data_IF_082347158066
#
_entry.id   IF_082347158066
#
_cell.length_a   1.000
_cell.length_b   1.000
_cell.length_c   1.000
_cell.angle_alpha   90.00
_cell.angle_beta   90.00
_cell.angle_gamma   90.00
#
_symmetry.space_group_name_H-M   'P 1'
#
loop_
_entity.id
_entity.type
_entity.pdbx_description
1 polymer ?
#
# COMPACT_ATOMS: atom_id res chain seq x y z
N UNK A 1 50.50 -30.29 39.78
CA UNK A 1 50.88 -28.99 40.03
C UNK A 1 49.69 -28.50 39.69
N UNK A 2 48.65 -28.11 39.68
CA UNK A 2 47.38 -27.05 38.89
C UNK A 2 47.84 -25.93 39.52
N UNK A 3 48.12 -24.76 38.36
CA UNK A 3 48.31 -23.52 38.32
C UNK A 3 46.91 -22.50 38.11
N UNK A 4 46.07 -22.44 39.30
CA UNK A 4 44.75 -21.37 39.44
C UNK A 4 45.24 -20.21 38.83
N UNK A 5 44.32 -19.73 37.54
CA UNK A 5 44.46 -18.95 36.63
C UNK A 5 43.35 -17.55 37.25
N UNK A 6 44.16 -16.53 38.10
CA UNK A 6 42.78 -15.73 38.34
C UNK A 6 42.27 -14.90 37.52
N UNK A 7 41.42 -15.19 37.58
CA UNK A 7 40.14 -14.70 36.31
C UNK A 7 40.34 -12.64 36.79
N UNK A 8 40.90 -12.05 35.93
CA UNK A 8 41.07 -10.40 36.61
C UNK A 8 39.67 -9.88 36.14
N UNK A 9 37.95 -9.79 36.88
CA UNK A 9 37.25 -9.58 36.66
C UNK A 9 37.14 -7.82 36.65
N UNK A 10 37.53 -7.30 35.50
CA UNK A 10 37.87 -5.79 35.92
C UNK A 10 36.11 -5.30 35.43
N UNK A 11 35.78 -4.73 36.74
CA UNK A 11 34.33 -3.91 36.58
C UNK A 11 34.50 -2.73 36.11
N UNK A 12 33.20 -2.46 35.34
CA UNK A 12 32.89 -1.29 34.96
C UNK A 12 33.17 -0.42 35.86
N UNK A 13 33.12 1.16 36.06
CA UNK A 13 32.86 1.83 36.86
C UNK A 13 31.49 2.73 36.82
N UNK A 14 30.93 3.29 37.82
CA UNK A 14 29.52 4.18 37.71
C UNK A 14 29.66 4.98 36.95
N UNK A 15 30.48 5.79 36.55
CA UNK A 15 30.83 7.12 36.06
C UNK A 15 30.91 6.35 34.36
N UNK A 16 31.56 5.52 34.14
CA UNK A 16 31.46 5.05 32.64
C UNK A 16 29.99 4.88 32.13
N UNK A 17 29.38 3.95 32.84
CA UNK A 17 28.14 3.66 32.87
C UNK A 17 27.38 4.74 32.59
N UNK A 18 27.11 5.97 33.46
CA UNK A 18 26.62 6.76 33.05
C UNK A 18 27.19 8.02 32.17
N UNK A 19 27.95 8.01 31.60
CA UNK A 19 28.65 8.52 30.91
C UNK A 19 27.77 8.35 29.05
N UNK A 20 28.03 6.81 29.19
CA UNK A 20 27.52 5.68 28.11
C UNK A 20 26.14 5.96 27.78
N UNK A 21 25.00 6.19 29.01
CA UNK A 21 23.91 6.14 28.50
C UNK A 21 22.96 7.84 28.37
N UNK A 22 23.81 8.76 28.79
CA UNK A 22 23.87 10.46 28.78
C UNK A 22 24.07 10.57 27.40
N UNK A 23 25.53 9.76 26.22
CA UNK A 23 25.13 10.18 24.85
C UNK A 23 24.53 9.34 24.06
N UNK A 24 23.92 8.19 24.60
CA UNK A 24 22.60 7.00 24.02
C UNK A 24 22.02 7.82 24.05
N UNK A 25 21.74 8.65 25.22
CA UNK A 25 19.92 9.52 25.38
C UNK A 25 20.07 10.05 24.48
N UNK A 26 21.17 11.27 24.00
CA UNK A 26 21.67 12.53 23.38
C UNK A 26 21.28 12.63 22.05
N UNK A 27 22.02 11.22 21.31
CA UNK A 27 22.08 10.43 20.00
C UNK A 27 20.57 9.78 19.69
N UNK A 28 19.84 9.30 20.55
CA UNK A 28 17.98 9.08 20.22
C UNK A 28 17.56 10.06 20.07
N UNK A 29 17.49 11.36 20.54
CA UNK A 29 16.30 12.68 20.30
C UNK A 29 16.80 12.93 19.05
N UNK A 30 18.43 12.89 18.43
CA UNK A 30 18.69 13.18 17.10
C UNK A 30 18.06 12.09 16.04
N UNK A 31 17.59 11.03 16.44
CA UNK A 31 17.92 10.00 15.24
C UNK A 31 16.11 9.90 15.29
N UNK A 32 15.09 10.28 16.24
CA UNK A 32 13.64 10.29 15.86
C UNK A 32 13.25 11.33 15.18
N UNK A 33 13.88 12.52 14.90
CA UNK A 33 13.85 14.04 14.24
C UNK A 33 13.97 13.74 12.86
N UNK A 34 14.94 13.19 12.64
CA UNK A 34 16.07 12.80 11.09
C UNK A 34 14.69 11.47 10.91
N UNK A 35 14.05 10.96 11.04
CA UNK A 35 13.28 9.90 10.29
C UNK A 35 12.51 9.74 10.69
N UNK A 36 11.46 9.77 10.12
CA UNK A 36 10.30 9.79 9.81
C UNK A 36 9.36 8.43 9.73
N UNK A 37 9.67 7.55 11.07
CA UNK A 37 8.81 6.25 10.47
C UNK A 37 7.31 5.95 10.10
N UNK A 38 6.67 7.16 10.21
CA UNK A 38 5.31 7.43 10.06
C UNK A 38 4.69 7.54 8.64
N UNK A 39 5.58 8.29 7.96
CA UNK A 39 5.59 9.17 6.73
C UNK A 39 6.36 8.38 5.84
N UNK A 40 7.03 7.56 6.57
CA UNK A 40 7.66 6.43 5.50
C UNK A 40 6.60 4.86 5.17
N UNK A 41 6.42 4.85 6.13
CA UNK A 41 5.29 3.18 6.17
C UNK A 41 3.78 4.04 5.27
N UNK A 42 3.62 4.96 5.12
CA UNK A 42 2.68 5.52 4.23
C UNK A 42 2.62 5.55 2.80
N UNK A 43 4.17 5.87 2.58
CA UNK A 43 4.30 5.92 1.25
C UNK A 43 4.97 4.38 0.44
N UNK A 44 5.13 3.35 1.25
CA UNK A 44 5.85 2.04 1.08
C UNK A 44 3.73 1.54 0.72
N UNK A 45 3.08 1.84 1.56
CA UNK A 45 1.24 1.15 1.36
C UNK A 45 0.84 1.89 0.07
N UNK A 46 1.10 2.96 -0.09
CA UNK A 46 1.16 3.82 -1.34
C UNK A 46 1.44 3.47 -2.56
N UNK A 47 2.65 3.04 -2.81
CA UNK A 47 3.43 2.16 -3.52
C UNK A 47 2.56 0.64 -4.01
N UNK A 48 2.10 0.24 -2.89
CA UNK A 48 1.30 -1.29 -2.61
C UNK A 48 -0.24 -1.19 -3.13
N UNK A 49 -1.02 0.00 -3.08
CA UNK A 49 -1.93 0.27 -3.73
C UNK A 49 -1.79 0.67 -5.15
N UNK A 50 -1.34 1.35 -5.47
CA UNK A 50 -0.65 1.25 -6.85
C UNK A 50 -0.63 0.01 -7.42
N UNK A 51 0.45 -0.61 -7.02
CA UNK A 51 0.74 -1.96 -7.39
C UNK A 51 -0.49 -3.13 -7.50
N UNK A 52 -1.85 -2.96 -6.62
CA UNK A 52 -2.48 -3.59 -6.24
C UNK A 52 -3.85 -3.28 -7.62
N UNK A 53 -3.73 -1.95 -7.72
CA UNK A 53 -4.78 -1.16 -8.84
C UNK A 53 -4.19 -1.66 -10.05
N UNK A 54 -2.66 -1.54 -10.48
CA UNK A 54 -2.42 -2.07 -11.96
C UNK A 54 -2.23 -3.35 -12.46
N UNK A 55 -2.01 -4.28 -10.98
CA UNK A 55 -2.36 -6.29 -10.87
C UNK A 55 -4.26 -6.51 -11.39
N UNK A 56 -4.90 -6.16 -10.54
CA UNK A 56 -6.63 -5.98 -10.51
C UNK A 56 -6.66 -5.49 -12.13
N UNK A 57 -6.23 -4.32 -12.64
CA UNK A 57 -6.18 -4.04 -14.01
C UNK A 57 -6.01 -5.02 -14.93
N UNK A 58 -4.36 -5.43 -14.65
CA UNK A 58 -4.26 -6.78 -15.91
C UNK A 58 -5.38 -7.81 -15.93
N UNK A 59 -5.52 -8.39 -14.54
CA UNK A 59 -6.34 -9.67 -14.64
C UNK A 59 -8.04 -8.98 -15.36
N UNK A 60 -8.43 -8.28 -14.90
CA UNK A 60 -9.59 -7.64 -15.61
C UNK A 60 -9.62 -7.92 -17.07
N UNK A 61 -8.44 -7.25 -17.44
CA UNK A 61 -8.22 -6.83 -18.93
C UNK A 61 -8.28 -8.53 -19.59
N UNK A 62 -6.92 -9.44 -18.45
CA UNK A 62 -7.18 -10.60 -18.84
C UNK A 62 -8.76 -11.58 -18.99
N UNK A 63 -9.18 -11.10 -17.76
CA UNK A 63 -10.22 -11.86 -18.21
C UNK A 63 -11.44 -11.83 -19.34
N UNK A 64 -11.52 -10.51 -19.81
CA UNK A 64 -12.34 -9.92 -21.06
C UNK A 64 -11.61 -10.60 -22.02
N UNK A 65 -9.96 -10.80 -22.84
CA UNK A 65 -9.76 -11.58 -23.57
C UNK A 65 -9.94 -12.75 -23.79
N UNK A 66 -10.13 -13.74 -22.31
CA UNK A 66 -10.93 -14.92 -22.22
C UNK A 66 -12.55 -14.81 -22.49
N UNK A 67 -12.75 -14.05 -21.34
CA UNK A 67 -14.57 -14.30 -21.30
C UNK A 67 -15.57 -13.81 -22.61
N UNK A 68 -14.27 -12.83 -23.15
CA UNK A 68 -15.40 -11.71 -24.19
C UNK A 68 -16.37 -10.59 -23.41
N UNK A 69 -16.13 -10.52 -22.53
CA UNK A 69 -16.75 -9.15 -21.49
C UNK A 69 -16.23 -8.98 -20.77
N UNK A 70 -16.25 -8.13 -19.99
CA UNK A 70 -15.72 -7.38 -18.87
C UNK A 70 -16.88 -7.90 -17.53
N UNK A 71 -16.04 -8.09 -16.64
CA UNK A 71 -17.10 -8.47 -15.48
C UNK A 71 -18.20 -7.61 -14.96
N UNK A 72 -19.34 -8.10 -14.95
CA UNK A 72 -20.48 -7.23 -14.26
C UNK A 72 -21.00 -7.12 -13.13
N UNK A 73 -20.02 -7.76 -12.38
CA UNK A 73 -19.78 -7.53 -10.65
C UNK A 73 -18.57 -8.61 -10.85
N UNK A 74 -17.38 -7.15 -10.54
CA UNK A 74 -16.47 -7.57 -9.59
C UNK A 74 -16.35 -7.56 -8.39
N UNK A 75 -17.53 -8.28 -8.05
CA UNK A 75 -17.94 -7.88 -5.62
C UNK A 75 -16.68 -8.64 -5.34
N UNK A 76 -15.98 -7.58 -4.68
CA UNK A 76 -14.77 -8.24 -3.44
C UNK A 76 -15.46 -9.45 -2.96
N UNK A 77 -16.69 -9.26 -2.50
CA UNK A 77 -17.29 -10.16 -1.46
C UNK A 77 -18.03 -11.51 -2.40
N UNK A 78 -18.40 -11.92 -3.34
CA UNK A 78 -18.44 -13.04 -3.90
C UNK A 78 -17.92 -13.62 -4.54
N UNK A 79 -17.70 -14.87 -3.78
CA UNK A 79 -16.82 -16.24 -4.11
C UNK A 79 -17.31 -16.66 -5.29
N UNK A 80 -18.50 -16.51 -6.26
CA UNK A 80 -18.74 -17.44 -6.80
C UNK A 80 -18.29 -16.39 -8.34
N UNK A 81 -17.89 -14.96 -8.55
CA UNK A 81 -17.80 -14.47 -9.47
C UNK A 81 -16.41 -15.44 -10.20
N UNK A 82 -16.85 -15.97 -11.64
CA UNK A 82 -15.40 -15.83 -12.85
C UNK A 82 -14.21 -15.21 -12.68
N UNK A 83 -14.36 -14.19 -12.41
CA UNK A 83 -13.00 -13.37 -11.80
C UNK A 83 -12.49 -13.30 -10.65
N UNK A 84 -13.11 -14.41 -9.53
CA UNK A 84 -12.29 -14.17 -8.28
C UNK A 84 -11.95 -15.88 -8.29
N UNK A 85 -12.66 -16.64 -9.00
CA UNK A 85 -11.92 -18.34 -9.32
C UNK A 85 -10.92 -18.54 -10.27
N UNK A 86 -11.03 -17.72 -11.14
CA UNK A 86 -9.80 -17.69 -12.13
C UNK A 86 -9.08 -16.95 -12.43
N UNK A 87 -9.13 -15.58 -12.38
CA UNK A 87 -8.50 -14.52 -12.43
C UNK A 87 -7.39 -13.96 -11.86
N UNK A 88 -8.36 -13.92 -10.58
CA UNK A 88 -8.24 -12.75 -9.27
C UNK A 88 -8.61 -13.72 -7.99
N UNK A 89 -7.26 -14.43 -7.52
CA UNK A 89 -7.10 -15.30 -6.07
C UNK A 89 -7.95 -14.61 -4.86
N UNK A 90 -7.59 -13.62 -4.72
CA UNK A 90 -7.34 -12.85 -3.38
C UNK A 90 -7.59 -11.27 -3.79
N UNK A 91 -8.97 -10.56 -3.27
CA UNK A 91 -9.24 -9.05 -3.40
C UNK A 91 -8.19 -8.51 -2.58
N UNK A 92 -7.84 -7.42 -3.03
CA UNK A 92 -6.59 -6.69 -1.70
C UNK A 92 -7.55 -6.36 -0.93
N UNK A 93 -6.55 -6.26 0.58
CA UNK A 93 -7.62 -5.60 1.68
C UNK A 93 -7.31 -4.01 1.77
N UNK A 94 -8.47 -3.08 2.00
CA UNK A 94 -8.45 -2.29 1.97
C UNK A 94 -7.54 -1.53 3.29
N UNK A 95 -6.78 -1.38 3.25
CA UNK A 95 -5.61 -0.92 4.63
C UNK A 95 -5.51 0.56 4.47
N UNK A 96 -5.80 1.29 5.61
CA UNK A 96 -5.45 2.77 5.59
C UNK A 96 -3.94 3.19 5.99
N UNK A 97 -3.72 4.22 6.27
CA UNK A 97 -2.50 4.62 6.32
C UNK A 97 -1.89 4.40 7.49
N UNK A 98 -2.86 3.93 8.32
CA UNK A 98 -2.15 4.13 9.91
C UNK A 98 -2.40 1.92 9.94
N UNK A 99 -2.56 1.55 8.72
CA UNK A 99 -2.93 0.07 8.92
C UNK A 99 -3.71 -1.09 9.37
N UNK A 100 -4.65 0.15 9.68
CA UNK A 100 -6.19 -0.93 9.90
C UNK A 100 -6.87 -0.69 8.36
N UNK A 101 -7.80 -1.81 8.86
CA UNK A 101 -9.32 -2.14 7.49
C UNK A 101 -9.86 -0.88 7.66
N UNK A 102 -9.62 0.01 6.65
CA UNK A 102 -11.02 1.11 6.35
C UNK A 102 -11.78 0.57 5.42
N UNK A 103 -13.26 0.57 5.08
CA UNK A 103 -13.35 0.11 4.30
C UNK A 103 -13.66 1.68 2.45
N UNK A 104 -13.21 2.67 3.91
CA UNK A 104 -12.83 4.23 2.93
C UNK A 104 -11.63 3.94 1.94
N UNK A 105 -10.91 3.02 2.40
CA UNK A 105 -9.87 2.53 1.18
C UNK A 105 -10.17 1.47 0.33
N UNK A 106 -11.26 1.15 0.52
CA UNK A 106 -11.62 0.01 -0.99
C UNK A 106 -11.45 0.10 -2.23
N UNK A 107 -10.48 -0.90 -2.88
CA UNK A 107 -10.56 -0.87 -4.45
C UNK A 107 -11.91 -1.22 -4.79
N UNK A 108 -12.73 -0.12 -5.74
CA UNK A 108 -13.93 0.15 -6.44
C UNK A 108 -13.84 -0.21 -7.73
N UNK A 109 -14.61 -1.07 -8.41
CA UNK A 109 -14.65 -1.69 -9.96
C UNK A 109 -15.69 -0.90 -10.16
N UNK A 110 -16.45 -0.72 -11.47
CA UNK A 110 -17.49 -0.58 -12.25
C UNK A 110 -17.32 -0.72 -13.46
N UNK A 111 -18.23 -1.69 -14.23
CA UNK A 111 -17.75 -1.95 -15.81
C UNK A 111 -18.86 -0.25 -16.13
N UNK A 112 -18.04 0.01 -17.84
CA UNK A 112 -19.04 1.24 -18.48
C UNK A 112 -18.91 0.61 -19.93
N UNK A 113 -20.28 -0.30 -20.27
CA UNK A 113 -19.94 -0.65 -21.57
C UNK A 113 -19.11 -1.72 -22.33
N UNK A 114 -17.87 -1.13 -23.13
CA UNK A 114 -17.38 -1.83 -23.23
C UNK A 114 -15.79 -1.19 -22.55
N UNK A 115 -15.66 -0.61 -21.56
CA UNK A 115 -14.75 -0.51 -20.71
C UNK A 115 -15.28 -0.77 -19.33
N UNK A 116 -14.07 -0.43 -18.41
CA UNK A 116 -13.88 -0.90 -17.18
C UNK A 116 -13.16 0.80 -16.10
N UNK A 117 -13.88 1.23 -14.93
CA UNK A 117 -13.05 1.90 -14.27
C UNK A 117 -12.75 0.86 -13.28
N UNK A 118 -11.52 1.22 -12.26
CA UNK A 118 -11.18 0.53 -11.02
C UNK A 118 -10.06 1.89 -10.24
N UNK A 119 -10.63 2.03 -9.19
CA UNK A 119 -9.70 3.26 -8.14
C UNK A 119 -9.76 2.64 -7.02
N UNK A 120 -8.74 3.37 -6.05
CA UNK A 120 -8.39 3.73 -4.83
C UNK A 120 -7.93 4.63 -4.32
N UNK A 121 -8.26 5.25 -3.06
CA UNK A 121 -8.28 6.43 -2.68
C UNK A 121 -6.02 5.68 -2.18
N UNK A 122 -5.67 7.20 -2.01
CA UNK A 122 -4.14 7.56 -2.01
C UNK A 122 -3.99 8.44 -0.75
N UNK A 123 -2.89 8.30 -0.13
CA UNK A 123 -2.55 9.16 1.26
C UNK A 123 -2.83 10.25 1.34
N UNK A 124 -2.57 10.77 0.26
CA UNK A 124 -3.01 12.66 -0.04
C UNK A 124 -4.25 12.87 -0.64
N UNK A 125 -5.18 12.20 -0.45
CA UNK A 125 -6.53 12.57 -0.30
C UNK A 125 -7.00 12.86 -2.31
N UNK A 126 -6.39 11.98 -2.70
CA UNK A 126 -7.05 11.89 -4.34
C UNK A 126 -6.82 10.40 -4.60
N UNK A 127 -7.10 9.20 -5.57
CA UNK A 127 -7.18 8.10 -5.80
C UNK A 127 -6.21 8.02 -6.85
N UNK A 128 -5.67 6.72 -6.98
CA UNK A 128 -4.93 5.98 -8.14
C UNK A 128 -6.53 5.15 -9.10
N UNK A 129 -6.52 5.79 -10.49
CA UNK A 129 -7.30 5.63 -10.96
C UNK A 129 -6.74 4.91 -12.05
N UNK A 130 -7.70 3.78 -12.69
CA UNK A 130 -7.46 2.67 -14.03
C UNK A 130 -8.57 3.31 -14.86
N UNK A 131 -8.43 3.21 -15.84
CA UNK A 131 -9.63 3.47 -17.03
C UNK A 131 -9.14 2.75 -18.23
N UNK A 132 -9.91 1.72 -18.79
CA UNK A 132 -9.47 0.75 -20.28
C UNK A 132 -8.98 1.76 -21.26
N UNK A 133 -9.22 2.77 -21.43
CA UNK A 133 -9.01 3.69 -22.82
C UNK A 133 -7.56 4.41 -21.93
N UNK A 134 -7.13 4.74 -20.80
CA UNK A 134 -5.40 4.82 -20.39
C UNK A 134 -5.06 3.55 -20.76
N UNK A 135 -5.25 2.35 -20.23
CA UNK A 135 -4.35 1.68 -20.16
C UNK A 135 -3.04 1.67 -19.03
N UNK A 136 -3.85 2.41 -18.31
CA UNK A 136 -2.15 2.55 -16.93
C UNK A 136 -2.89 3.75 -15.60
N UNK A 137 -2.63 3.45 -14.28
CA UNK A 137 -3.41 3.62 -13.91
C UNK A 137 -2.71 5.23 -13.46
N UNK A 138 -3.15 6.48 -13.11
CA UNK A 138 -3.50 7.41 -13.24
C UNK A 138 -3.51 8.12 -11.63
N UNK A 139 -2.72 9.40 -11.03
CA UNK A 139 -3.07 10.01 -9.94
C UNK A 139 -4.23 10.86 -10.34
N UNK A 140 -5.67 11.08 -9.43
CA UNK A 140 -6.70 11.83 -9.90
C UNK A 140 -6.63 12.12 -7.93
N UNK A 141 -7.38 14.37 -8.47
CA UNK A 141 -7.83 14.58 -7.57
C UNK A 141 -9.36 13.79 -7.11
N UNK A 142 -9.83 14.38 -5.46
CA UNK A 142 -10.52 13.34 -4.88
C UNK A 142 -11.86 13.64 -5.95
N UNK A 143 -12.02 14.49 -6.53
CA UNK A 143 -13.68 14.97 -7.32
C UNK A 143 -13.52 14.18 -8.22
N UNK A 144 -12.25 13.45 -9.06
CA UNK A 144 -12.01 12.60 -10.30
C UNK A 144 -12.27 11.18 -9.70
N UNK A 145 -12.19 10.97 -8.07
CA UNK A 145 -12.55 9.22 -7.87
C UNK A 145 -13.86 8.35 -7.70
N UNK A 146 -14.36 8.69 -8.95
CA UNK A 146 -15.80 8.35 -9.57
C UNK A 146 -15.29 6.84 -10.56
N UNK A 147 -16.65 6.17 -10.22
CA UNK A 147 -17.04 4.56 -11.32
C UNK A 147 -17.60 5.46 -12.74
N UNK A 148 -17.76 7.06 -13.15
CA UNK A 148 -17.51 7.56 -14.27
C UNK A 148 -16.36 7.70 -14.84
N UNK A 149 -16.46 6.92 -16.15
CA UNK A 149 -15.68 6.65 -16.98
C UNK A 149 -15.02 8.07 -17.90
N UNK A 150 -15.90 8.78 -17.34
CA UNK A 150 -15.63 10.35 -18.16
C UNK A 150 -15.49 11.31 -17.22
N UNK A 151 -14.95 10.95 -16.10
CA UNK A 151 -14.68 11.67 -14.73
C UNK A 151 -12.83 11.76 -14.76
N UNK A 152 -11.91 11.88 -16.10
CA UNK A 152 -11.14 11.69 -15.90
C UNK A 152 -10.01 13.19 -16.66
N UNK A 153 -10.59 14.44 -16.23
CA UNK A 153 -9.96 15.93 -16.73
C UNK A 153 -8.73 16.12 -16.29
N UNK A 154 -8.91 16.13 -14.98
CA UNK A 154 -7.55 16.75 -13.91
C UNK A 154 -6.48 15.46 -13.55
N UNK A 155 -6.38 14.59 -14.14
CA UNK A 155 -6.18 12.92 -14.00
C UNK A 155 -4.43 12.94 -14.82
N UNK A 156 -3.36 12.76 -13.55
CA UNK A 156 -1.59 12.98 -13.34
C UNK A 156 -1.05 11.54 -13.57
N UNK A 157 -0.38 11.38 -14.91
CA UNK A 157 0.62 10.23 -14.80
C UNK A 157 1.69 10.11 -13.42
N UNK A 158 1.49 8.84 -13.14
CA UNK A 158 2.65 8.60 -11.99
C UNK A 158 4.22 8.64 -11.79
#
# INVERSE_FOLDING_TARGET
MLKTLRSNSAGFTLIELLIVISVIAALSVVLVSIVDPVGSQGKARDGVRLSHVKNLAEAIESYRQIEGSYPLDADPQNPASTLRTTYIRTWPSPLANDGTEDPAWAYIYAQAGTGFVLYSPNSRGGCYKYQTDWRNAMNCPIAECSTDISSASDCSEL
#
